data_IF_388998864883
#
_entry.id   IF_388998864883
#
_cell.length_a   1.000
_cell.length_b   1.000
_cell.length_c   1.000
_cell.angle_alpha   90.00
_cell.angle_beta   90.00
_cell.angle_gamma   90.00
#
_symmetry.space_group_name_H-M   'P 1'
#
loop_
_entity.id
_entity.type
_entity.pdbx_description
1 polymer ?
#
# COMPACT_ATOMS: atom_id res chain seq x y z
N UNK A 1 27.43 51.82 57.73
CA UNK A 1 27.05 50.66 56.93
C UNK A 1 25.83 50.86 56.46
N UNK A 2 26.02 50.15 55.32
CA UNK A 2 24.59 50.02 54.41
C UNK A 2 23.94 49.04 54.63
N UNK A 3 22.19 48.78 53.82
CA UNK A 3 21.78 47.75 53.19
C UNK A 3 21.70 47.53 51.66
N UNK A 4 21.83 46.24 51.15
CA UNK A 4 22.74 46.21 50.24
C UNK A 4 21.52 46.47 48.82
N UNK A 5 21.90 46.47 47.81
CA UNK A 5 21.16 46.04 46.63
C UNK A 5 21.04 45.11 45.83
N UNK A 6 19.86 44.55 46.09
CA UNK A 6 19.68 42.89 45.68
C UNK A 6 19.58 43.12 44.05
N UNK A 7 20.76 41.83 43.40
CA UNK A 7 21.01 41.71 42.04
C UNK A 7 19.69 41.12 41.26
N UNK A 8 18.85 41.37 40.42
CA UNK A 8 17.71 40.93 39.85
C UNK A 8 18.25 39.78 38.81
N UNK A 9 18.05 38.51 39.35
CA UNK A 9 18.31 37.31 37.81
C UNK A 9 17.50 37.44 37.01
N UNK A 10 18.14 38.04 35.89
CA UNK A 10 16.76 37.30 34.47
C UNK A 10 17.26 36.66 34.28
N UNK A 11 16.10 35.68 34.18
CA UNK A 11 16.14 34.14 33.81
C UNK A 11 16.24 34.28 32.28
N UNK A 12 16.94 34.14 31.02
CA UNK A 12 15.84 34.03 29.98
C UNK A 12 15.46 33.11 29.61
N UNK A 13 14.20 32.76 29.22
CA UNK A 13 13.08 31.82 28.80
C UNK A 13 13.51 31.63 27.32
N UNK A 14 15.03 30.56 26.72
CA UNK A 14 14.50 30.40 25.59
C UNK A 14 13.33 29.40 25.40
N UNK A 15 12.35 29.89 24.34
CA UNK A 15 11.33 29.62 23.91
C UNK A 15 11.99 28.15 22.40
N UNK A 16 12.13 26.96 22.95
CA UNK A 16 11.84 26.30 21.73
C UNK A 16 11.11 26.35 20.61
N UNK A 17 10.94 26.69 19.80
CA UNK A 17 9.81 26.18 19.06
C UNK A 17 9.58 25.27 18.05
N UNK A 18 8.61 24.61 18.09
CA UNK A 18 8.47 23.20 17.36
C UNK A 18 8.73 23.72 15.74
N UNK A 19 9.60 23.25 15.66
CA UNK A 19 10.44 23.20 13.65
C UNK A 19 8.74 22.63 12.88
N UNK A 20 8.02 23.02 12.49
CA UNK A 20 7.13 22.48 11.45
C UNK A 20 7.80 21.01 10.72
N UNK A 21 7.65 20.45 10.22
CA UNK A 21 8.18 19.42 9.80
C UNK A 21 8.16 19.71 8.07
N UNK A 22 9.41 19.88 7.54
CA UNK A 22 9.51 20.48 6.11
C UNK A 22 8.30 19.42 5.29
N UNK A 23 7.51 20.16 4.38
CA UNK A 23 6.96 19.04 3.06
C UNK A 23 7.67 18.53 2.56
N UNK A 24 7.85 17.06 2.60
CA UNK A 24 8.50 16.17 1.55
C UNK A 24 8.13 16.73 0.72
N UNK A 25 9.52 17.04 -0.36
CA UNK A 25 9.39 17.55 -1.95
C UNK A 25 8.79 16.74 -2.47
N UNK A 26 8.34 17.25 -3.71
CA UNK A 26 7.33 16.14 -4.86
C UNK A 26 8.00 16.73 -6.28
N UNK A 27 8.87 15.64 -6.73
CA UNK A 27 9.21 15.61 -7.85
C UNK A 27 8.28 15.21 -9.46
N UNK A 28 8.26 16.00 -9.87
CA UNK A 28 7.15 15.77 -11.44
C UNK A 28 8.10 14.95 -12.40
N UNK A 29 7.71 13.97 -12.88
CA UNK A 29 8.44 13.00 -14.11
C UNK A 29 7.36 12.68 -14.75
N UNK A 30 7.11 13.33 -15.96
CA UNK A 30 5.70 12.95 -16.80
C UNK A 30 6.56 12.63 -17.56
N UNK A 31 8.03 12.45 -18.14
CA UNK A 31 9.16 11.45 -18.95
C UNK A 31 8.45 10.27 -19.03
N UNK A 32 8.53 9.74 -17.61
CA UNK A 32 8.03 8.56 -17.40
C UNK A 32 6.41 7.65 -17.91
N UNK A 33 5.56 8.54 -18.43
CA UNK A 33 4.38 8.41 -19.29
C UNK A 33 4.88 7.67 -20.62
N UNK A 34 5.98 8.34 -21.21
CA UNK A 34 6.28 7.37 -22.18
C UNK A 34 6.55 5.94 -22.26
N UNK A 35 7.12 5.33 -20.97
CA UNK A 35 6.87 4.11 -20.80
C UNK A 35 5.52 3.48 -20.83
N UNK A 36 4.62 4.30 -20.56
CA UNK A 36 2.64 3.95 -20.54
C UNK A 36 2.55 3.90 -21.75
N UNK A 37 2.69 5.05 -22.66
CA UNK A 37 2.40 5.03 -23.93
C UNK A 37 3.00 3.86 -25.25
N UNK A 38 3.96 3.45 -24.55
CA UNK A 38 5.08 2.03 -25.53
C UNK A 38 4.28 1.26 -25.45
N UNK A 39 3.37 1.05 -24.21
CA UNK A 39 2.88 -0.64 -23.73
C UNK A 39 1.10 0.10 -24.08
N UNK A 40 1.00 1.18 -24.52
CA UNK A 40 -0.37 1.50 -25.33
C UNK A 40 -1.12 1.70 -24.01
N UNK A 41 -0.80 1.85 -23.00
CA UNK A 41 -1.70 2.13 -21.20
C UNK A 41 -1.70 3.69 -21.06
N UNK A 42 -3.03 4.01 -20.47
CA UNK A 42 -3.03 5.28 -20.05
C UNK A 42 -2.94 5.14 -18.37
N UNK A 43 -1.87 5.92 -17.29
CA UNK A 43 -1.62 5.65 -16.05
C UNK A 43 -0.93 6.49 -15.29
N UNK A 44 -0.74 6.24 -14.17
CA UNK A 44 0.25 6.92 -13.36
C UNK A 44 0.99 5.98 -12.87
N UNK A 45 2.30 6.75 -12.27
CA UNK A 45 3.35 5.92 -11.58
C UNK A 45 3.99 6.97 -10.24
N UNK A 46 3.97 6.84 -9.21
CA UNK A 46 4.41 7.48 -8.29
C UNK A 46 5.41 6.50 -6.96
N UNK A 47 6.54 7.41 -6.16
CA UNK A 47 7.59 6.38 -5.90
C UNK A 47 7.42 7.46 -5.20
N UNK A 48 8.07 6.78 -3.45
CA UNK A 48 8.21 7.12 -2.69
C UNK A 48 9.52 7.12 -2.12
N UNK A 49 10.56 8.08 -1.93
CA UNK A 49 11.57 7.23 -0.96
C UNK A 49 10.89 7.22 0.69
N UNK A 50 10.98 6.20 1.43
CA UNK A 50 10.49 5.65 2.82
C UNK A 50 11.57 6.65 3.68
N UNK A 51 12.77 7.14 3.48
CA UNK A 51 13.70 7.84 4.32
C UNK A 51 13.11 9.65 4.83
N UNK A 52 12.89 9.73 3.54
CA UNK A 52 13.12 11.46 3.13
C UNK A 52 11.41 11.75 2.85
N UNK A 53 10.68 11.08 2.43
CA UNK A 53 9.52 11.04 2.01
C UNK A 53 9.26 11.69 0.44
N UNK A 54 10.59 12.26 0.12
CA UNK A 54 10.18 12.37 -1.18
C UNK A 54 9.73 11.93 -2.30
N UNK A 55 8.65 12.36 -2.74
CA UNK A 55 7.63 11.68 -3.85
C UNK A 55 7.94 11.73 -5.34
N UNK A 56 7.96 10.95 -6.34
CA UNK A 56 8.09 11.30 -7.67
C UNK A 56 7.04 10.40 -8.46
N UNK A 57 6.19 11.37 -9.01
CA UNK A 57 4.81 11.58 -9.64
C UNK A 57 5.20 11.68 -11.36
N UNK A 58 4.69 10.49 -11.89
CA UNK A 58 4.29 10.61 -13.67
C UNK A 58 2.28 10.91 -12.98
N UNK A 59 1.95 12.21 -13.67
CA UNK A 59 0.64 12.38 -13.89
C UNK A 59 0.17 12.63 -12.04
N UNK A 60 0.62 13.56 -12.05
CA UNK A 60 0.25 14.28 -10.67
C UNK A 60 -1.80 14.41 -10.05
N UNK A 61 -2.31 14.16 -11.46
CA UNK A 61 -3.69 14.42 -10.97
C UNK A 61 -4.34 13.39 -11.21
N UNK A 62 -4.32 12.58 -11.74
CA UNK A 62 -4.07 10.85 -11.86
C UNK A 62 -4.04 10.35 -10.71
N UNK A 63 -2.14 10.73 -9.95
CA UNK A 63 -1.76 10.36 -8.77
C UNK A 63 -3.07 10.23 -7.80
N UNK A 64 -3.47 11.54 -7.56
CA UNK A 64 -4.01 11.78 -6.63
C UNK A 64 -5.88 11.54 -6.63
N UNK A 65 -6.14 10.89 -7.05
CA UNK A 65 -7.52 10.72 -7.55
C UNK A 65 -7.67 9.21 -7.12
N UNK A 66 -8.33 8.90 -5.92
CA UNK A 66 -8.92 7.62 -5.69
C UNK A 66 -9.90 6.83 -6.55
N UNK A 67 -9.58 5.49 -6.21
CA UNK A 67 -10.39 4.28 -6.91
C UNK A 67 -10.43 3.28 -5.89
N UNK A 68 -11.14 2.18 -6.36
CA UNK A 68 -10.94 1.42 -5.33
C UNK A 68 -9.52 0.21 -5.26
N UNK A 69 -9.38 -0.22 -4.43
CA UNK A 69 -8.14 -1.05 -4.01
C UNK A 69 -7.91 -2.28 -4.71
N UNK A 70 -9.27 -2.91 -5.24
CA UNK A 70 -9.54 -3.87 -5.46
C UNK A 70 -7.99 -4.91 -4.42
N UNK A 71 -7.38 -6.15 -5.07
CA UNK A 71 -6.54 -6.93 -4.64
C UNK A 71 -5.47 -6.34 -4.37
N UNK A 72 -4.85 -4.69 -4.02
CA UNK A 72 -3.77 -4.86 -3.37
C UNK A 72 -4.64 -4.17 -1.95
N UNK A 73 -5.72 -4.34 -1.58
CA UNK A 73 -6.21 -4.23 -0.49
C UNK A 73 -5.86 -5.85 0.69
N UNK A 74 -5.43 -6.72 0.04
CA UNK A 74 -4.73 -7.55 0.75
C UNK A 74 -4.00 -7.44 1.49
N UNK A 75 -3.05 -6.15 1.49
CA UNK A 75 -1.96 -6.15 2.15
C UNK A 75 -2.88 -5.68 3.63
N UNK A 76 -3.68 -4.27 3.60
CA UNK A 76 -3.77 -3.73 4.96
C UNK A 76 -5.10 -4.83 5.40
N UNK A 77 -5.73 -5.87 4.51
CA UNK A 77 -6.53 -6.96 5.31
C UNK A 77 -5.85 -7.75 6.02
N UNK A 78 -4.48 -8.49 5.54
CA UNK A 78 -3.48 -9.29 6.01
C UNK A 78 -3.15 -8.99 7.33
N UNK A 79 -2.63 -7.46 6.92
CA UNK A 79 -1.80 -6.49 8.36
C UNK A 79 -3.06 -6.61 9.87
N UNK A 80 -4.38 -6.20 9.14
CA UNK A 80 -5.90 -6.36 10.23
C UNK A 80 -5.65 -7.37 11.06
N UNK A 81 -5.59 -8.47 10.06
CA UNK A 81 -5.75 -9.86 10.60
C UNK A 81 -4.88 -10.33 11.70
N UNK A 82 -3.83 -10.54 11.15
CA UNK A 82 -2.21 -10.93 11.99
C UNK A 82 -2.76 -9.67 13.45
N UNK A 83 -2.97 -8.58 13.26
CA UNK A 83 -2.73 -7.73 14.59
C UNK A 83 -4.10 -7.72 15.94
N UNK A 84 -5.20 -8.16 15.17
CA UNK A 84 -6.23 -8.41 15.58
C UNK A 84 -6.94 -9.88 16.01
N UNK A 85 -5.68 -10.24 15.62
CA UNK A 85 -5.46 -12.07 16.01
C UNK A 85 -6.60 -12.83 15.16
N UNK A 86 -7.47 -12.42 13.93
CA UNK A 86 -8.14 -12.84 13.37
C UNK A 86 -7.97 -14.29 12.43
N UNK A 87 -6.09 -13.63 12.51
CA UNK A 87 -5.64 -15.46 11.52
C UNK A 87 -4.80 -15.15 12.41
N UNK A 88 -4.18 -16.54 13.06
CA UNK A 88 -2.98 -16.47 14.04
C UNK A 88 -1.55 -16.15 13.33
N UNK A 89 -0.92 -16.86 11.89
CA UNK A 89 -0.09 -17.35 11.84
C UNK A 89 -0.64 -17.34 9.94
N UNK A 90 0.56 -16.44 9.18
CA UNK A 90 0.36 -16.57 7.80
C UNK A 90 0.64 -18.25 7.37
N UNK A 91 0.95 -19.40 7.97
CA UNK A 91 0.45 -20.47 7.48
C UNK A 91 -0.79 -21.57 7.93
N UNK A 92 -1.73 -20.29 8.88
CA UNK A 92 -2.83 -20.30 9.67
C UNK A 92 -3.68 -21.31 7.64
N UNK A 93 -4.30 -22.82 8.15
CA UNK A 93 -5.05 -23.09 6.83
C UNK A 93 -6.40 -22.48 7.25
N UNK A 94 -7.06 -21.36 6.04
CA UNK A 94 -8.11 -20.72 6.08
C UNK A 94 -9.00 -21.48 5.16
N UNK A 95 -10.65 -21.56 5.54
CA UNK A 95 -11.65 -22.61 4.72
C UNK A 95 -11.62 -21.27 3.46
N UNK A 96 -11.74 -21.74 2.29
CA UNK A 96 -12.40 -21.02 1.14
C UNK A 96 -13.96 -20.75 0.78
N UNK A 97 -14.53 -21.86 2.21
CA UNK A 97 -16.04 -21.57 1.96
C UNK A 97 -17.16 -22.24 0.77
N UNK A 98 -16.31 -22.99 0.24
CA UNK A 98 -17.30 -23.84 -0.81
C UNK A 98 -17.55 -22.79 -1.77
N UNK A 99 -18.20 -23.61 -2.85
CA UNK A 99 -18.87 -22.80 -4.07
C UNK A 99 -18.00 -22.47 -5.56
N UNK A 100 -18.34 -22.11 -6.56
CA UNK A 100 -18.13 -22.12 -7.77
C UNK A 100 -16.73 -20.95 -7.08
N UNK A 101 -16.05 -21.20 -8.15
CA UNK A 101 -15.14 -19.90 -8.06
C UNK A 101 -14.73 -19.65 -9.59
N UNK A 102 -14.35 -18.13 -10.25
CA UNK A 102 -13.99 -17.84 -11.68
C UNK A 102 -12.52 -18.41 -11.81
N UNK A 103 -11.90 -18.66 -10.87
CA UNK A 103 -10.40 -19.15 -11.16
C UNK A 103 -10.70 -20.56 -10.08
N UNK A 104 -10.36 -22.06 -10.80
CA UNK A 104 -10.11 -23.15 -9.97
C UNK A 104 -9.00 -23.10 -9.36
N UNK A 105 -7.98 -22.65 -9.27
CA UNK A 105 -6.99 -22.65 -8.07
C UNK A 105 -7.07 -21.64 -7.15
N UNK A 106 -8.58 -21.31 -6.95
CA UNK A 106 -9.14 -20.89 -5.46
C UNK A 106 -10.08 -21.54 -4.94
N UNK A 107 -10.71 -22.79 -5.64
CA UNK A 107 -11.63 -24.07 -4.72
C UNK A 107 -10.76 -24.73 -3.67
N UNK A 108 -9.93 -24.25 -3.14
CA UNK A 108 -9.76 -24.91 -2.05
C UNK A 108 -9.15 -24.31 -1.09
N UNK A 109 -9.08 -24.64 -0.02
CA UNK A 109 -8.35 -24.30 1.67
C UNK A 109 -7.07 -24.15 1.24
N UNK A 110 -6.65 -22.28 1.83
CA UNK A 110 -4.92 -21.90 1.50
C UNK A 110 -5.10 -21.35 2.86
N UNK A 111 -3.44 -21.16 3.37
CA UNK A 111 -2.81 -20.30 4.10
C UNK A 111 -2.64 -18.81 3.23
N UNK A 112 -2.51 -18.13 4.33
CA UNK A 112 -2.62 -16.69 3.77
C UNK A 112 -0.81 -16.10 2.95
N UNK A 113 -0.25 -17.46 2.74
CA UNK A 113 1.11 -17.55 2.27
C UNK A 113 0.81 -17.91 1.15
N UNK A 114 -0.10 -18.87 0.76
CA UNK A 114 -0.31 -19.41 -0.77
C UNK A 114 -1.66 -18.69 -1.11
N UNK A 115 -2.87 -18.17 -0.46
CA UNK A 115 -3.33 -17.14 -1.19
C UNK A 115 -2.75 -15.79 -1.57
N UNK A 116 -1.93 -15.43 -1.24
CA UNK A 116 -1.54 -13.96 -1.33
C UNK A 116 -1.10 -13.98 -3.17
N UNK A 117 -0.42 -14.69 -3.72
CA UNK A 117 0.31 -14.93 -5.09
C UNK A 117 -0.54 -15.20 -6.33
N UNK A 118 -1.34 -15.77 -5.79
CA UNK A 118 -2.55 -16.09 -6.62
C UNK A 118 -3.83 -15.27 -6.38
N UNK A 119 -3.29 -14.40 -5.63
CA UNK A 119 -5.09 -13.58 -5.17
C UNK A 119 -6.10 -13.96 -5.06
N UNK A 120 -6.19 -14.96 -4.24
CA UNK A 120 -7.46 -15.88 -3.66
C UNK A 120 -8.61 -14.69 -3.15
N UNK A 121 -9.45 -14.50 -4.26
CA UNK A 121 -10.55 -13.23 -3.28
C UNK A 121 -11.45 -14.16 -2.38
N UNK A 122 -11.95 -15.96 -2.28
CA UNK A 122 -12.45 -15.90 -1.66
C UNK A 122 -12.07 -16.32 -0.32
N UNK A 123 -10.92 -16.91 -0.32
CA UNK A 123 -10.04 -16.83 1.09
C UNK A 123 -9.82 -15.30 1.80
N UNK A 124 -9.55 -14.28 1.02
CA UNK A 124 -9.47 -12.98 2.01
C UNK A 124 -11.13 -12.46 2.04
N UNK A 125 -11.94 -12.93 1.69
CA UNK A 125 -13.28 -12.75 1.95
C UNK A 125 -13.93 -13.19 3.64
N UNK A 126 -12.93 -14.49 3.72
CA UNK A 126 -12.99 -15.19 4.64
C UNK A 126 -12.29 -14.11 6.30
N UNK A 127 -11.33 -14.17 5.39
CA UNK A 127 -10.45 -13.32 6.18
C UNK A 127 -10.84 -12.17 6.80
N UNK A 128 -11.87 -11.31 5.87
CA UNK A 128 -12.77 -10.06 6.17
C UNK A 128 -13.89 -9.95 6.98
N UNK A 129 -14.38 -11.33 6.81
CA UNK A 129 -15.60 -11.80 8.13
C UNK A 129 -14.97 -11.97 9.16
N UNK A 130 -13.98 -13.04 9.48
CA UNK A 130 -13.48 -12.98 10.88
C UNK A 130 -13.05 -11.48 11.34
N UNK A 131 -12.49 -11.02 10.75
CA UNK A 131 -12.14 -9.51 11.23
C UNK A 131 -13.34 -8.46 11.67
N UNK A 132 -14.15 -8.78 10.92
CA UNK A 132 -15.56 -7.75 11.19
C UNK A 132 -15.34 -6.24 10.42
N UNK A 133 -16.59 -5.89 10.09
CA UNK A 133 -16.35 -4.30 10.06
C UNK A 133 -16.43 -2.99 11.39
N UNK A 134 -16.96 -3.71 12.39
CA UNK A 134 -16.27 -2.59 13.93
C UNK A 134 -14.74 -2.47 13.32
N UNK A 135 -14.03 -3.16 13.65
CA UNK A 135 -12.55 -3.73 13.74
C UNK A 135 -11.71 -2.99 12.78
N UNK A 136 -12.45 -2.96 11.08
CA UNK A 136 -11.83 -2.38 9.94
C UNK A 136 -12.43 -0.91 10.08
N UNK A 137 -13.51 -0.19 10.37
CA UNK A 137 -13.63 1.22 10.52
C UNK A 137 -12.56 1.23 11.61
N UNK A 138 -12.33 1.22 12.68
CA UNK A 138 -11.27 1.16 13.81
C UNK A 138 -9.75 1.43 12.96
N UNK A 139 -9.19 -0.09 12.34
CA UNK A 139 -8.12 0.08 11.74
C UNK A 139 -7.64 0.63 10.72
N UNK A 140 -8.84 0.81 9.42
CA UNK A 140 -8.80 1.56 8.88
C UNK A 140 -8.33 2.92 8.68
N UNK A 141 -9.04 3.60 10.14
CA UNK A 141 -9.20 5.00 10.22
C UNK A 141 -7.52 5.08 10.83
N UNK A 142 -7.19 3.88 11.97
CA UNK A 142 -5.29 4.20 12.39
C UNK A 142 -4.41 4.26 11.38
N UNK A 143 -4.68 3.37 10.38
CA UNK A 143 -4.15 2.93 9.22
C UNK A 143 -4.12 4.67 8.19
N UNK A 144 -4.78 5.13 8.50
CA UNK A 144 -4.87 6.09 7.29
C UNK A 144 -5.17 5.82 5.55
N UNK A 145 -5.98 4.73 6.01
CA UNK A 145 -6.02 4.14 4.31
C UNK A 145 -6.92 4.79 3.93
N UNK A 146 -6.65 5.59 2.58
CA UNK A 146 -7.50 6.27 1.83
C UNK A 146 -8.89 7.20 2.51
N UNK A 147 -10.03 6.45 2.23
CA UNK A 147 -11.11 6.95 2.22
C UNK A 147 -11.50 6.49 3.80
N UNK A 148 -11.13 5.55 4.44
CA UNK A 148 -11.23 4.53 5.44
C UNK A 148 -12.71 4.40 5.40
N UNK A 149 -13.45 3.96 4.69
CA UNK A 149 -14.80 3.47 4.14
C UNK A 149 -14.84 2.05 4.32
N UNK A 150 -15.42 1.39 5.22
CA UNK A 150 -15.44 -0.21 4.59
C UNK A 150 -17.01 -0.17 4.37
N UNK A 151 -17.90 0.61 4.60
CA UNK A 151 -19.55 0.56 4.15
C UNK A 151 -20.17 -0.61 5.16
N UNK A 152 -20.89 -1.18 4.69
CA UNK A 152 -21.95 -2.20 5.17
C UNK A 152 -21.68 -3.62 4.84
N UNK A 153 -21.23 -4.08 3.97
CA UNK A 153 -20.62 -5.24 3.55
C UNK A 153 -19.24 -5.52 3.58
N UNK A 154 -19.25 -6.41 4.70
CA UNK A 154 -17.96 -6.23 5.24
C UNK A 154 -17.06 -7.31 4.46
N UNK A 155 -17.12 -8.08 3.31
CA UNK A 155 -16.28 -8.65 2.71
C UNK A 155 -16.26 -8.43 0.85
N UNK A 156 -17.04 -7.16 0.30
CA UNK A 156 -17.01 -7.04 -0.91
C UNK A 156 -16.08 -4.96 -0.55
N UNK A 157 -16.34 -4.57 0.16
CA UNK A 157 -15.85 -2.76 0.35
C UNK A 157 -14.90 -2.69 -0.51
N UNK A 158 -13.63 -3.62 -0.76
CA UNK A 158 -12.36 -3.01 -1.30
C UNK A 158 -12.79 -3.90 -2.69
N UNK A 159 -13.69 -4.34 -3.28
CA UNK A 159 -13.98 -4.99 -4.52
C UNK A 159 -15.20 -4.23 -5.43
N UNK A 160 -15.99 -3.88 -4.50
CA UNK A 160 -16.94 -3.09 -4.72
C UNK A 160 -17.03 -1.04 -4.70
N UNK A 161 -16.29 -0.58 -3.66
CA UNK A 161 -16.17 -0.08 -2.75
C UNK A 161 -17.26 -0.43 -1.84
N UNK A 162 -17.24 0.70 -0.63
CA UNK A 162 -17.16 2.07 -1.22
C UNK A 162 -15.39 2.65 -0.50
N UNK A 163 -15.16 1.93 -0.16
CA UNK A 163 -13.31 1.97 0.06
C UNK A 163 -12.43 2.41 -1.21
N UNK A 164 -11.84 3.58 -1.23
CA UNK A 164 -11.29 3.81 -2.06
C UNK A 164 -9.51 4.71 -1.56
N UNK A 165 -9.00 4.61 -2.45
CA UNK A 165 -7.06 5.32 -2.49
C UNK A 165 -6.67 5.37 -3.53
N UNK A 166 -5.89 6.76 -3.27
CA UNK A 166 -5.28 6.89 -4.56
C UNK A 166 -3.74 6.55 -4.49
N UNK A 167 -3.14 6.72 -5.58
CA UNK A 167 -1.77 6.20 -6.19
C UNK A 167 -0.73 6.58 -4.83
N UNK A 168 -0.78 8.09 -4.61
CA UNK A 168 -0.04 8.74 -3.72
C UNK A 168 -0.57 7.93 -2.11
N UNK A 169 -1.57 7.83 -1.62
CA UNK A 169 -2.43 7.23 -0.46
C UNK A 169 -1.80 5.92 -0.63
N UNK A 170 -1.69 4.86 -1.19
CA UNK A 170 -1.26 3.29 -1.39
C UNK A 170 0.44 3.60 -1.11
N UNK A 171 1.02 4.35 -2.07
CA UNK A 171 2.58 4.08 -1.97
C UNK A 171 3.49 5.10 -0.38
N UNK A 172 2.40 5.77 0.13
CA UNK A 172 2.71 6.58 1.72
C UNK A 172 2.12 5.40 2.43
N UNK A 173 1.54 4.49 2.68
CA UNK A 173 0.94 3.53 2.92
C UNK A 173 1.82 2.29 2.78
N UNK A 174 2.66 2.09 1.90
CA UNK A 174 3.80 1.16 2.15
C UNK A 174 5.57 1.80 2.52
N UNK A 175 5.38 2.91 2.25
CA UNK A 175 6.69 3.45 3.09
C UNK A 175 6.58 3.15 4.10
N UNK A 176 5.69 3.39 4.83
CA UNK A 176 4.98 3.22 6.61
C UNK A 176 4.91 1.60 6.48
N UNK A 177 4.61 1.16 6.34
CA UNK A 177 4.99 -0.56 6.52
C UNK A 177 6.37 -1.17 5.76
N UNK A 178 6.94 -1.38 4.81
CA UNK A 178 8.14 -1.39 4.60
C UNK A 178 9.04 -0.98 5.65
N UNK A 179 9.40 0.22 6.44
CA UNK A 179 10.06 0.54 7.60
C UNK A 179 9.18 0.19 9.09
N UNK A 180 8.28 -0.69 8.85
CA UNK A 180 7.29 -1.30 9.80
C UNK A 180 7.17 -0.23 11.04
N UNK A 181 6.66 0.90 10.80
CA UNK A 181 6.28 2.34 10.95
C UNK A 181 4.64 2.43 11.14
N UNK A 182 3.98 1.41 10.41
CA UNK A 182 2.56 1.48 11.02
C UNK A 182 2.35 1.51 12.37
N UNK A 183 1.28 1.46 13.14
CA UNK A 183 0.21 1.32 14.38
C UNK A 183 0.34 -0.13 14.90
N UNK A 184 0.84 -0.93 14.25
CA UNK A 184 0.67 -2.07 14.33
C UNK A 184 1.97 -2.99 14.82
N UNK A 185 2.00 -4.05 15.54
CA UNK A 185 3.09 -5.04 15.96
C UNK A 185 4.12 -5.21 14.94
N UNK A 186 5.36 -5.29 14.85
CA UNK A 186 6.91 -5.62 14.28
C UNK A 186 5.91 -6.86 13.87
N UNK A 187 5.43 -7.94 14.73
CA UNK A 187 5.08 -9.47 13.94
C UNK A 187 3.96 -9.17 13.18
N UNK A 188 3.39 -8.43 13.15
CA UNK A 188 1.95 -8.49 12.69
C UNK A 188 2.62 -7.70 10.91
N UNK A 189 3.28 -6.65 11.01
CA UNK A 189 4.56 -5.92 9.63
C UNK A 189 4.92 -7.03 9.13
N UNK A 190 5.99 -7.55 9.96
CA UNK A 190 6.93 -8.46 9.52
C UNK A 190 5.78 -9.99 8.69
N UNK A 191 4.87 -10.48 9.06
CA UNK A 191 4.15 -11.62 8.33
C UNK A 191 3.38 -11.15 7.32
N UNK A 192 3.15 -9.18 7.34
CA UNK A 192 3.16 -8.99 6.20
C UNK A 192 3.96 -8.91 5.17
N UNK A 193 5.09 -8.28 5.00
CA UNK A 193 6.53 -8.57 4.52
C UNK A 193 6.57 -9.69 3.54
N UNK A 194 6.64 -10.60 4.83
CA UNK A 194 7.30 -12.22 4.02
C UNK A 194 6.03 -12.55 2.94
N UNK A 195 4.47 -12.42 3.30
CA UNK A 195 3.81 -13.29 2.26
C UNK A 195 3.59 -12.52 1.07
N UNK A 196 4.30 -11.02 0.81
CA UNK A 196 4.03 -10.20 -0.53
C UNK A 196 5.58 -10.47 -0.82
N UNK A 197 6.99 -10.72 -0.38
CA UNK A 197 7.82 -10.74 -1.05
C UNK A 197 7.59 -11.88 -2.18
N UNK A 198 8.43 -11.11 -3.19
CA UNK A 198 8.48 -11.66 -4.51
C UNK A 198 9.66 -12.34 -5.12
N UNK A 199 10.33 -11.33 -5.18
CA UNK A 199 11.64 -11.65 -5.12
C UNK A 199 12.87 -11.18 -4.86
N UNK A 200 14.07 -11.50 -4.98
CA UNK A 200 14.96 -10.79 -4.54
C UNK A 200 16.71 -11.44 -5.44
N UNK A 201 17.26 -9.94 -6.12
CA UNK A 201 17.70 -10.00 -7.23
C UNK A 201 19.11 -8.87 -6.78
N UNK A 202 20.12 -9.16 -7.64
CA UNK A 202 21.66 -8.11 -7.36
C UNK A 202 21.42 -7.38 -6.23
N UNK A 203 21.38 -7.98 -4.81
CA UNK A 203 21.10 -7.08 -3.35
C UNK A 203 19.99 -6.45 -3.33
N UNK A 204 18.80 -6.12 -4.12
CA UNK A 204 17.52 -5.89 -3.98
C UNK A 204 16.40 -6.66 -3.84
N UNK A 205 14.96 -6.45 -2.84
CA UNK A 205 14.07 -7.44 -2.82
C UNK A 205 12.89 -6.72 -3.38
N UNK A 206 12.09 -7.19 -3.87
CA UNK A 206 10.69 -6.72 -4.40
C UNK A 206 9.63 -7.22 -3.75
N UNK A 207 9.32 -6.64 -3.25
CA UNK A 207 7.81 -6.64 -2.16
C UNK A 207 6.49 -6.00 -2.96
N UNK A 208 5.73 -6.73 -3.68
CA UNK A 208 4.04 -6.11 -4.58
C UNK A 208 3.06 -6.87 -4.36
N UNK A 209 2.07 -6.43 -4.42
CA UNK A 209 0.63 -6.54 -4.99
C UNK A 209 -0.04 -6.08 -6.11
N UNK A 210 -0.52 -7.17 -7.16
CA UNK A 210 -0.99 -6.51 -7.87
C UNK A 210 -2.52 -6.10 -7.66
N UNK A 211 -3.43 -5.39 -8.16
CA UNK A 211 -4.76 -5.27 -8.21
C UNK A 211 -5.78 -5.12 -9.44
N UNK A 212 -6.95 -5.42 -9.66
CA UNK A 212 -7.70 -5.33 -10.58
C UNK A 212 -9.03 -5.27 -10.10
N UNK A 213 -9.57 -3.75 -10.28
CA UNK A 213 -10.70 -3.41 -10.06
C UNK A 213 -11.51 -3.31 -11.36
N UNK A 214 -12.16 -4.46 -11.13
CA UNK A 214 -13.17 -4.41 -12.55
C UNK A 214 -14.78 -3.19 -12.58
N UNK A 215 -14.61 -2.64 -13.90
CA UNK A 215 -15.72 -1.49 -13.23
C UNK A 215 -16.99 -2.11 -14.85
N UNK A 216 -17.77 -2.23 -14.39
CA UNK A 216 -19.40 -2.35 -15.27
C UNK A 216 -20.01 -1.27 -15.87
N UNK A 217 -19.21 -1.13 -17.12
CA UNK A 217 -20.09 -0.12 -17.89
C UNK A 217 -18.72 1.28 -18.04
N UNK A 218 -17.69 1.09 -17.36
CA UNK A 218 -16.76 2.14 -17.37
C UNK A 218 -15.24 0.95 -17.44
N UNK A 219 -14.07 1.85 -17.53
CA UNK A 219 -12.86 1.55 -18.17
C UNK A 219 -12.16 1.08 -16.68
N UNK A 220 -12.18 -0.57 -16.79
CA UNK A 220 -11.47 -1.31 -15.33
C UNK A 220 -9.87 -0.36 -14.99
N UNK A 221 -9.48 -0.78 -13.72
CA UNK A 221 -8.52 -0.36 -13.09
C UNK A 221 -7.45 -1.19 -12.87
N UNK A 222 -6.10 -0.98 -13.96
CA UNK A 222 -5.05 -2.42 -12.70
C UNK A 222 -4.03 -1.76 -11.72
N UNK A 223 -3.72 -2.30 -10.90
CA UNK A 223 -2.78 -2.14 -10.05
C UNK A 223 -1.39 -2.45 -9.94
N UNK A 224 -0.22 -2.31 -9.46
CA UNK A 224 0.77 -2.67 -8.46
C UNK A 224 1.38 -1.57 -8.00
N UNK A 225 1.34 -2.31 -6.68
CA UNK A 225 1.93 -1.56 -5.78
C UNK A 225 3.19 -1.96 -4.81
N UNK A 226 3.62 -1.36 -3.74
CA UNK A 226 4.80 -2.37 -3.14
C UNK A 226 5.84 -1.75 -2.95
N UNK A 227 7.04 -1.88 -2.24
CA UNK A 227 8.25 -1.13 -2.19
C UNK A 227 9.69 -2.23 -2.70
N UNK A 228 10.48 -1.82 -2.93
CA UNK A 228 11.92 -1.98 -2.61
C UNK A 228 12.83 -1.75 -2.09
N UNK A 229 13.57 -3.01 -1.41
CA UNK A 229 15.03 -2.49 0.07
C UNK A 229 16.16 -3.05 -1.30
N UNK A 230 16.86 -2.58 -1.06
CA UNK A 230 18.32 -2.64 -1.48
C UNK A 230 19.09 -2.10 -0.02
N UNK A 231 19.85 -2.92 0.95
CA UNK A 231 20.51 -2.70 1.97
C UNK A 231 19.16 -1.48 2.92
N UNK A 232 20.20 -0.59 2.88
CA UNK A 232 19.06 0.23 4.13
C UNK A 232 18.18 1.42 3.32
N UNK A 233 18.19 1.25 2.04
CA UNK A 233 17.83 2.39 1.61
C UNK A 233 15.94 1.49 0.93
N UNK A 234 15.06 2.45 1.26
CA UNK A 234 13.58 1.77 0.80
C UNK A 234 12.82 2.79 0.03
N UNK A 235 12.38 2.00 -1.18
CA UNK A 235 11.61 2.79 -2.17
C UNK A 235 10.12 2.23 -1.88
N UNK A 236 8.86 3.20 -1.83
CA UNK A 236 7.85 2.49 -2.19
C UNK A 236 7.43 2.97 -3.41
N UNK A 237 6.46 2.24 -3.98
CA UNK A 237 5.92 2.30 -5.18
C UNK A 237 4.37 2.12 -5.59
N UNK A 238 3.64 2.75 -6.33
CA UNK A 238 2.39 2.80 -6.93
C UNK A 238 2.02 2.78 -8.25
N UNK A 239 1.66 2.00 -8.74
CA UNK A 239 0.92 2.43 -10.24
C UNK A 239 -0.23 1.94 -10.19
N UNK A 240 -1.40 2.66 -11.25
CA UNK A 240 -2.77 2.21 -11.89
C UNK A 240 -2.24 2.78 -13.50
N UNK A 241 -2.81 2.09 -14.06
CA UNK A 241 -3.57 2.16 -15.25
C UNK A 241 -4.91 1.07 -15.51
N UNK A 242 -5.77 2.22 -16.83
CA UNK A 242 -6.37 2.03 -17.37
C UNK A 242 -6.33 0.33 -18.06
N UNK A 243 -7.11 -0.42 -18.04
CA UNK A 243 -7.97 -1.99 -18.40
C UNK A 243 -8.68 -2.08 -19.19
N UNK A 244 -8.68 -1.47 -20.26
CA UNK A 244 -10.10 -1.89 -21.09
C UNK A 244 -10.51 -3.14 -21.43
N UNK A 245 -9.30 -4.20 -21.61
CA UNK A 245 -9.40 -5.72 -22.06
C UNK A 245 -8.51 -6.39 -21.16
N UNK A 246 -8.42 -7.87 -20.49
CA UNK A 246 -7.88 -8.22 -20.14
C UNK A 246 -6.33 -8.23 -20.44
N UNK A 247 -5.95 -8.19 -21.67
CA UNK A 247 -4.51 -8.42 -22.52
C UNK A 247 -3.89 -7.41 -21.63
N UNK A 248 -4.29 -6.45 -20.90
CA UNK A 248 -3.59 -5.13 -20.25
C UNK A 248 -2.99 -5.83 -18.84
N UNK A 249 -3.37 -7.00 -18.34
CA UNK A 249 -2.90 -7.25 -17.21
C UNK A 249 -1.79 -7.35 -16.87
N UNK A 250 -0.99 -7.98 -17.79
CA UNK A 250 0.72 -7.86 -18.26
C UNK A 250 0.86 -6.70 -17.96
N UNK A 251 0.77 -5.88 -18.49
CA UNK A 251 0.98 -4.25 -18.80
C UNK A 251 1.47 -3.58 -17.59
N UNK A 252 0.86 -4.13 -16.43
CA UNK A 252 1.10 -3.19 -14.59
C UNK A 252 2.59 -3.93 -14.58
N UNK A 253 2.90 -5.33 -14.34
CA UNK A 253 4.60 -5.36 -14.17
C UNK A 253 5.08 -4.82 -15.09
N UNK A 254 4.92 -4.59 -16.59
CA UNK A 254 6.19 -4.76 -17.45
C UNK A 254 6.19 -3.12 -17.35
N UNK A 255 5.37 -2.22 -17.12
CA UNK A 255 5.34 -1.01 -17.02
C UNK A 255 6.07 -0.71 -15.80
N UNK A 256 5.66 -0.74 -14.37
CA UNK A 256 6.38 -0.77 -13.55
C UNK A 256 7.56 -1.33 -13.17
N UNK A 257 8.07 -2.40 -13.67
CA UNK A 257 9.10 -2.68 -13.66
C UNK A 257 10.12 -1.70 -14.17
N UNK A 258 10.11 -1.55 -15.52
CA UNK A 258 10.87 -0.21 -16.42
C UNK A 258 10.86 1.07 -15.56
N UNK A 259 9.75 1.49 -15.36
CA UNK A 259 9.90 2.60 -14.26
C UNK A 259 10.83 2.60 -13.39
N UNK A 260 10.64 1.55 -12.78
CA UNK A 260 11.52 1.45 -11.61
C UNK A 260 13.31 0.91 -11.50
N UNK A 261 13.52 0.56 -13.38
CA UNK A 261 14.79 0.79 -13.85
C UNK A 261 15.14 2.14 -14.17
N UNK A 262 13.94 2.82 -14.58
CA UNK A 262 14.75 3.86 -15.19
C UNK A 262 14.89 5.00 -14.26
N UNK A 263 14.23 4.84 -13.09
CA UNK A 263 14.62 5.40 -11.72
C UNK A 263 16.08 4.88 -11.43
N UNK A 264 16.71 3.96 -11.75
CA UNK A 264 17.59 3.27 -11.24
C UNK A 264 17.37 2.48 -9.57
N UNK A 265 16.11 2.27 -9.14
CA UNK A 265 15.71 1.74 -7.92
C UNK A 265 15.81 0.05 -8.05
N UNK A 266 15.49 -0.37 -9.11
CA UNK A 266 15.10 -1.68 -9.63
C UNK A 266 15.40 -2.24 -11.02
N UNK A 267 16.54 -3.16 -10.82
CA UNK A 267 17.01 -3.66 -12.61
C UNK A 267 17.61 -5.23 -12.26
#
# INVERSE_FOLDING_TARGET
MPPALTRRDALALSVVLPTAPALAATQSRPDLLEIFRQHGATGTFVLVDAASGETTVADPARAARRFVPASTFKIPNSLIAFETGAVGDADEVLPYGGGRTRNPAWARDMSLREAMPISNVPVFQEVARRVGLPRYREWLGKLAYGNADPGTVVDRFWLDGPLRISAIEEARFNARLARKALPASARAQGLVHDIIRIESRNGATLYAKTGWYVQRGQTSIGWWTGWVERGSRVHAFTLNIDMPQMAMAPKRLEIGRAALKDLGIYG
#
